data_IF_840642820589
#
_entry.id   IF_840642820589
#
_cell.length_a   1.000
_cell.length_b   1.000
_cell.length_c   1.000
_cell.angle_alpha   90.00
_cell.angle_beta   90.00
_cell.angle_gamma   90.00
#
_symmetry.space_group_name_H-M   'P 1'
#
loop_
_entity.id
_entity.type
_entity.pdbx_description
1 polymer ?
#
# COMPACT_ATOMS: atom_id res chain seq x y z
N UNK A 1 22.53 9.35 -0.05
CA UNK A 1 21.97 8.29 0.82
C UNK A 1 20.09 8.36 1.24
N UNK A 2 19.21 7.36 0.67
CA UNK A 2 19.36 5.74 -0.11
C UNK A 2 18.39 6.01 -0.42
N UNK A 3 18.13 5.88 -2.18
CA UNK A 3 16.63 5.43 -2.39
C UNK A 3 16.81 4.20 -2.72
N UNK A 4 16.32 3.48 -1.71
CA UNK A 4 15.86 1.55 -2.31
C UNK A 4 16.02 1.27 -3.90
N UNK A 5 17.01 0.67 -3.99
CA UNK A 5 17.17 -0.36 -4.83
C UNK A 5 16.42 -1.34 -4.81
N UNK A 6 15.49 -2.42 -5.62
CA UNK A 6 14.42 -3.11 -5.89
C UNK A 6 13.09 -3.03 -5.77
N UNK A 7 12.15 -3.39 -6.60
CA UNK A 7 11.92 -3.57 -7.77
C UNK A 7 11.35 -3.80 -8.98
N UNK A 8 12.13 -3.40 -10.30
CA UNK A 8 11.63 -3.33 -11.76
C UNK A 8 10.93 -4.39 -12.00
N UNK A 9 10.79 -5.16 -11.67
CA UNK A 9 9.75 -6.63 -12.18
C UNK A 9 8.74 -6.06 -13.25
N UNK A 10 9.07 -6.09 -14.48
CA UNK A 10 7.98 -5.26 -15.58
C UNK A 10 7.21 -6.77 -15.22
N UNK A 11 5.98 -6.35 -14.90
CA UNK A 11 4.69 -7.30 -15.43
C UNK A 11 3.27 -5.99 -15.12
N UNK A 12 2.86 -5.52 -16.27
CA UNK A 12 1.53 -5.10 -16.75
C UNK A 12 0.53 -4.67 -15.66
N UNK A 13 0.50 -3.41 -15.30
CA UNK A 13 -0.29 -2.71 -14.27
C UNK A 13 -1.73 -3.84 -14.38
N UNK A 14 -1.65 -4.10 -13.43
CA UNK A 14 -2.44 -5.35 -12.55
C UNK A 14 -3.93 -4.17 -11.99
N UNK A 15 -5.06 -4.27 -12.62
CA UNK A 15 -6.44 -3.36 -12.02
C UNK A 15 -6.06 -4.17 -10.32
N UNK A 16 -5.55 -3.06 -9.71
CA UNK A 16 -5.17 -3.60 -8.45
C UNK A 16 -6.45 -3.56 -7.70
N UNK A 17 -7.08 -4.78 -7.31
CA UNK A 17 -8.13 -4.96 -6.75
C UNK A 17 -7.83 -5.48 -5.26
N UNK A 18 -8.13 -4.07 -4.27
CA UNK A 18 -7.77 -3.94 -3.19
C UNK A 18 -8.46 -4.32 -2.18
N UNK A 19 -9.96 -4.74 -2.36
CA UNK A 19 -10.72 -5.36 -2.02
C UNK A 19 -10.64 -6.47 -1.07
N UNK A 20 -9.92 -7.55 -1.11
CA UNK A 20 -9.69 -8.63 -0.95
C UNK A 20 -8.12 -8.34 0.22
N UNK A 21 -7.93 -7.29 0.44
CA UNK A 21 -6.34 -7.05 1.16
C UNK A 21 -6.41 -7.98 2.06
N UNK A 22 -7.52 -7.93 3.06
CA UNK A 22 -6.87 -9.69 3.86
C UNK A 22 -6.64 -10.25 4.02
N UNK A 23 -6.87 -10.75 3.08
CA UNK A 23 -6.26 -12.32 2.42
C UNK A 23 -4.92 -12.35 1.56
N UNK A 24 -4.31 -11.16 1.35
CA UNK A 24 -2.99 -10.38 0.88
C UNK A 24 -1.94 -11.02 2.06
N UNK A 25 -0.72 -11.62 1.09
CA UNK A 25 0.58 -11.84 1.94
C UNK A 25 0.87 -10.08 1.94
N UNK A 26 1.35 -9.97 3.60
CA UNK A 26 1.62 -8.65 3.64
C UNK A 26 2.61 -7.90 3.35
N UNK A 27 3.38 -8.47 3.14
CA UNK A 27 5.12 -7.91 2.63
C UNK A 27 4.45 -7.91 1.06
N UNK A 28 3.58 -8.30 0.16
CA UNK A 28 3.46 -8.36 -0.78
C UNK A 28 1.94 -6.83 -1.31
N UNK A 29 1.36 -6.77 0.09
CA UNK A 29 0.27 -6.21 -0.03
C UNK A 29 1.19 -4.50 0.22
N UNK A 30 2.15 -4.29 1.39
CA UNK A 30 2.31 -2.66 1.57
C UNK A 30 3.10 -2.32 0.03
N UNK A 31 3.98 -3.40 -0.47
CA UNK A 31 4.53 -3.30 -1.92
C UNK A 31 3.02 -2.22 -3.09
N UNK A 32 1.76 -3.13 -3.09
CA UNK A 32 0.84 -2.59 -4.02
C UNK A 32 0.34 -1.24 -3.23
N UNK A 33 0.10 -1.11 -1.89
CA UNK A 33 -0.31 0.27 -1.05
C UNK A 33 0.42 1.14 -1.18
N UNK A 34 1.80 0.82 -1.27
CA UNK A 34 2.92 2.13 -1.37
C UNK A 34 2.66 2.49 -3.28
N UNK A 35 2.30 1.66 -4.02
CA UNK A 35 2.15 1.93 -5.66
C UNK A 35 1.16 2.89 -5.90
N UNK A 36 -0.07 2.72 -5.39
CA UNK A 36 -1.02 3.26 -5.32
C UNK A 36 -0.91 4.40 -4.62
N UNK A 37 -0.67 4.73 -3.54
CA UNK A 37 -0.51 5.97 -2.62
C UNK A 37 0.54 6.62 -3.09
N UNK A 38 1.67 6.43 -4.13
CA UNK A 38 2.12 7.00 -4.98
C UNK A 38 1.81 7.36 -6.31
N UNK A 39 1.24 6.56 -6.79
CA UNK A 39 0.64 6.96 -7.99
C UNK A 39 -0.47 7.72 -8.38
N UNK A 40 -1.78 7.35 -7.59
CA UNK A 40 -3.42 7.21 -7.55
C UNK A 40 -4.09 7.92 -6.32
N UNK A 41 -3.12 8.07 -5.04
CA UNK A 41 -3.40 8.90 -4.39
C UNK A 41 -3.43 10.23 -3.54
N UNK A 42 -4.39 11.25 -2.50
CA UNK A 42 -3.13 11.78 -2.46
C UNK A 42 -2.82 11.43 -1.03
N UNK A 43 -3.37 11.20 -0.30
CA UNK A 43 -3.03 10.10 0.83
C UNK A 43 -3.59 8.75 1.19
N UNK A 44 -3.72 8.39 2.57
CA UNK A 44 -4.30 7.42 2.65
C UNK A 44 -5.95 6.93 3.12
N UNK A 45 -6.58 8.27 3.33
CA UNK A 45 -7.72 8.22 3.58
C UNK A 45 -8.43 8.19 1.65
N UNK A 46 -7.94 9.29 0.76
CA UNK A 46 -7.65 8.86 -0.65
C UNK A 46 -8.14 7.81 -1.30
N UNK A 47 -6.88 7.00 -0.88
CA UNK A 47 -6.94 5.31 -1.08
C UNK A 47 -7.89 4.73 -0.79
N UNK A 48 -8.18 4.66 0.60
CA UNK A 48 -9.42 3.75 1.00
C UNK A 48 -10.62 4.30 0.54
N UNK A 49 -10.68 5.58 0.16
CA UNK A 49 -12.63 6.65 -0.23
C UNK A 49 -12.07 5.68 -1.78
N UNK A 50 -11.11 5.89 -2.60
CA UNK A 50 -10.79 5.32 -4.07
C UNK A 50 -11.05 4.10 -4.02
N UNK A 51 -10.26 3.42 -3.55
CA UNK A 51 -11.01 1.50 -3.77
C UNK A 51 -11.93 1.25 -2.43
N UNK A 52 -12.85 1.98 -1.65
CA UNK A 52 -13.76 1.37 -0.73
C UNK A 52 -13.15 0.60 0.03
N UNK A 53 -12.18 0.73 1.16
CA UNK A 53 -11.58 0.02 1.59
C UNK A 53 -12.00 0.60 2.88
N UNK A 54 -11.72 -0.60 4.24
CA UNK A 54 -11.85 0.02 5.85
C UNK A 54 -10.00 0.54 5.95
N UNK A 55 -9.97 1.65 6.36
CA UNK A 55 -8.49 2.17 6.62
C UNK A 55 -8.21 1.27 7.45
N UNK A 56 -9.02 1.70 8.98
CA UNK A 56 -8.54 0.71 10.92
C UNK A 56 -7.69 -0.70 10.10
N UNK A 57 -8.92 -1.54 9.37
CA UNK A 57 -8.10 -2.45 8.74
C UNK A 57 -7.06 -3.16 8.35
N UNK A 58 -6.83 -1.70 7.39
CA UNK A 58 -5.76 -1.79 6.65
C UNK A 58 -4.46 -1.40 7.12
N UNK A 59 -4.44 -0.46 7.83
CA UNK A 59 -3.62 -0.10 8.49
C UNK A 59 -3.55 -1.31 9.75
N UNK A 60 -4.14 -1.98 10.68
CA UNK A 60 -3.98 -3.25 11.04
C UNK A 60 -3.29 -4.31 10.95
N UNK A 61 -3.82 -4.44 9.37
CA UNK A 61 -3.47 -5.75 8.96
C UNK A 61 -1.66 -5.49 8.52
N UNK A 62 -1.48 -4.19 8.17
CA UNK A 62 0.01 -4.14 7.49
C UNK A 62 0.97 -3.96 8.90
N UNK A 63 0.12 -3.42 9.60
CA UNK A 63 0.60 -3.34 11.88
C UNK A 63 1.18 -4.98 12.13
N UNK A 64 0.26 -5.63 11.83
CA UNK A 64 0.59 -6.98 12.71
C UNK A 64 1.55 -7.36 11.77
N UNK A 65 1.82 -6.67 10.74
CA UNK A 65 3.30 -7.52 9.79
C UNK A 65 4.53 -6.55 10.31
N UNK A 66 4.16 -5.47 10.88
CA UNK A 66 5.15 -4.22 11.64
C UNK A 66 5.50 -3.17 10.55
N UNK A 67 4.71 -3.17 9.94
CA UNK A 67 4.77 -1.74 8.84
C UNK A 67 3.90 -0.89 9.66
N UNK A 68 4.28 0.54 9.33
CA UNK A 68 3.63 1.96 9.96
C UNK A 68 3.52 2.82 9.01
N UNK A 69 2.08 3.38 8.80
CA UNK A 69 1.86 5.04 8.12
C UNK A 69 2.55 5.49 8.70
N UNK A 70 3.60 6.37 7.21
CA UNK A 70 4.37 7.56 8.00
C UNK A 70 3.69 8.70 6.85
N UNK A 71 2.83 9.34 7.30
CA UNK A 71 2.39 10.63 7.04
C UNK A 71 2.96 11.48 5.93
N UNK A 72 4.41 11.84 6.83
CA UNK A 72 5.28 12.95 5.34
C UNK A 72 5.88 12.02 4.52
N UNK A 73 6.13 11.13 4.22
CA UNK A 73 6.44 10.29 3.54
C UNK A 73 5.98 9.52 2.39
N UNK A 74 4.23 8.96 2.61
CA UNK A 74 3.10 8.87 1.97
C UNK A 74 3.19 7.18 1.65
N UNK A 75 3.60 6.69 2.72
CA UNK A 75 3.98 5.02 2.50
C UNK A 75 4.09 4.49 4.05
N UNK A 76 3.68 3.09 3.59
CA UNK A 76 4.25 2.33 4.69
C UNK A 76 5.63 1.93 5.23
N UNK A 77 6.12 1.72 6.07
CA UNK A 77 7.68 1.28 6.17
C UNK A 77 7.80 0.42 7.40
#
# INVERSE_FOLDING_TARGET
MGACLMVAIGRKFLEVNLKDFRRMDPHLLVGLVNTELRNHAEDLADLVKTHGLDEDALVARLGEAGYEYQLEQKQFR
#
